data_IF_452133692060
#
_entry.id   IF_452133692060
#
_cell.length_a   1.000
_cell.length_b   1.000
_cell.length_c   1.000
_cell.angle_alpha   90.00
_cell.angle_beta   90.00
_cell.angle_gamma   90.00
#
_symmetry.space_group_name_H-M   'P 1'
#
loop_
_entity.id
_entity.type
_entity.pdbx_description
1 polymer ?
#
# COMPACT_ATOMS: atom_id res chain seq x y z
N UNK A 1 -12.19 31.37 43.57
CA UNK A 1 -11.91 31.41 42.37
C UNK A 1 -11.20 30.88 41.57
N UNK A 2 -11.77 29.98 40.41
CA UNK A 2 -11.55 28.56 40.00
C UNK A 2 -10.63 29.15 38.63
N UNK A 3 -9.29 28.50 39.03
CA UNK A 3 -9.66 27.44 37.04
C UNK A 3 -8.56 26.21 37.76
N UNK A 4 -8.46 24.85 37.89
CA UNK A 4 -8.06 23.37 37.57
C UNK A 4 -7.80 23.74 35.79
N UNK A 5 -6.51 24.27 35.37
CA UNK A 5 -5.87 23.80 34.12
C UNK A 5 -5.84 22.19 34.55
N UNK A 6 -6.34 21.46 34.02
CA UNK A 6 -6.38 19.88 33.75
C UNK A 6 -5.34 20.35 32.61
N UNK A 7 -4.00 19.92 32.63
CA UNK A 7 -2.73 19.54 31.70
C UNK A 7 -3.81 17.67 31.55
N UNK A 8 -4.86 17.87 31.19
CA UNK A 8 -5.43 16.38 30.77
C UNK A 8 -4.72 16.66 29.45
N UNK A 9 -3.45 16.08 29.22
CA UNK A 9 -2.38 15.36 28.08
C UNK A 9 -3.91 14.33 27.61
N UNK A 10 -3.98 15.18 25.84
CA UNK A 10 -4.83 14.27 25.00
C UNK A 10 -3.83 13.01 24.53
N UNK A 11 -4.30 12.31 25.33
CA UNK A 11 -3.52 10.46 24.91
C UNK A 11 -4.60 10.55 24.29
N UNK A 12 -4.59 11.05 22.65
CA UNK A 12 -5.50 10.49 21.67
C UNK A 12 -5.25 8.91 21.74
N UNK A 13 -5.97 8.38 22.29
CA UNK A 13 -6.92 6.72 22.44
C UNK A 13 -6.91 7.05 20.86
N UNK A 14 -5.81 6.25 20.01
CA UNK A 14 -6.10 5.57 18.44
C UNK A 14 -7.37 4.82 18.60
N UNK A 15 -8.57 4.86 18.39
CA UNK A 15 -8.97 3.63 17.85
C UNK A 15 -8.81 2.92 17.16
N UNK A 16 -8.05 2.05 17.88
CA UNK A 16 -7.15 0.70 16.84
C UNK A 16 -8.37 -0.35 16.43
N UNK A 17 -8.65 -0.33 14.87
CA UNK A 17 -9.44 -1.05 14.70
C UNK A 17 -9.29 -2.35 14.89
N UNK A 18 -7.90 -2.60 14.28
CA UNK A 18 -6.62 -4.04 14.65
C UNK A 18 -5.54 -3.41 14.75
N UNK A 19 -4.91 -4.05 15.69
CA UNK A 19 -3.58 -3.74 16.79
C UNK A 19 -2.69 -4.63 15.15
N UNK A 20 -1.27 -3.88 15.08
CA UNK A 20 -0.23 -4.12 14.55
C UNK A 20 -0.36 -5.59 14.30
N UNK A 21 0.03 -6.00 15.83
CA UNK A 21 0.39 -7.56 15.53
C UNK A 21 -0.84 -8.77 15.16
N UNK A 22 -2.06 -8.00 15.35
CA UNK A 22 -3.46 -8.82 14.81
C UNK A 22 -3.50 -8.83 13.34
N UNK A 23 -3.06 -7.46 12.64
CA UNK A 23 -3.32 -7.21 11.25
C UNK A 23 -1.62 -8.27 10.48
N UNK A 24 -1.15 -7.98 10.85
CA UNK A 24 0.38 -9.02 10.55
C UNK A 24 0.02 -10.35 10.46
N UNK A 25 -0.78 -10.65 11.51
CA UNK A 25 -0.84 -12.13 12.09
C UNK A 25 -2.22 -12.87 11.17
N UNK A 26 -2.81 -11.74 10.68
CA UNK A 26 -4.09 -12.25 9.98
C UNK A 26 -3.50 -12.08 8.31
N UNK A 27 -2.98 -11.20 8.00
CA UNK A 27 -2.35 -11.22 6.49
C UNK A 27 -1.52 -12.55 6.47
N UNK A 28 -0.55 -12.75 7.53
CA UNK A 28 -0.03 -13.95 6.91
C UNK A 28 -0.16 -15.07 7.28
N UNK A 29 -1.41 -15.43 8.26
CA UNK A 29 -2.14 -16.47 7.89
C UNK A 29 -2.73 -16.70 6.85
N UNK A 30 -3.41 -15.87 6.16
CA UNK A 30 -4.11 -15.52 4.87
C UNK A 30 -3.38 -15.70 3.38
N UNK A 31 -2.05 -15.32 3.69
CA UNK A 31 -1.06 -15.24 2.68
C UNK A 31 -0.60 -16.41 2.98
N UNK A 32 -0.03 -17.09 3.69
CA UNK A 32 0.67 -17.91 4.27
C UNK A 32 2.50 -17.56 4.02
N UNK A 33 1.97 -16.41 4.84
CA UNK A 33 3.70 -15.44 4.87
C UNK A 33 4.75 -15.84 6.22
N UNK A 34 5.49 -16.90 5.72
CA UNK A 34 6.23 -17.85 7.37
C UNK A 34 7.61 -15.99 6.84
N UNK A 35 8.48 -15.65 6.35
CA UNK A 35 9.60 -14.81 6.20
C UNK A 35 9.37 -14.02 7.49
N UNK A 36 10.79 -13.34 7.61
CA UNK A 36 10.49 -12.44 8.91
C UNK A 36 10.09 -10.68 7.66
N UNK A 37 11.29 -10.91 6.82
CA UNK A 37 11.45 -9.58 6.20
C UNK A 37 10.34 -9.62 5.29
N UNK A 38 9.37 -10.24 5.57
CA UNK A 38 7.89 -9.61 4.66
C UNK A 38 7.18 -9.45 5.62
N UNK A 39 7.03 -9.71 6.73
CA UNK A 39 6.43 -9.46 8.00
C UNK A 39 6.82 -7.79 8.91
N UNK A 40 8.03 -7.71 8.14
CA UNK A 40 8.49 -5.98 8.36
C UNK A 40 7.81 -5.04 7.44
N UNK A 41 7.90 -5.71 5.95
CA UNK A 41 7.15 -4.95 5.30
C UNK A 41 5.74 -4.57 5.40
N UNK A 42 5.17 -5.51 6.10
CA UNK A 42 3.66 -5.92 6.78
C UNK A 42 3.25 -4.58 7.76
N UNK A 43 4.41 -4.47 8.68
CA UNK A 43 4.46 -3.61 9.82
C UNK A 43 4.78 -2.11 9.38
N UNK A 44 5.38 -2.07 8.72
CA UNK A 44 5.68 -0.76 8.08
C UNK A 44 4.63 -0.45 7.13
N UNK A 45 4.22 -1.07 6.35
CA UNK A 45 3.04 -0.66 5.75
C UNK A 45 1.71 -0.51 6.56
N UNK A 46 1.37 -1.22 7.28
CA UNK A 46 0.58 -0.73 9.01
C UNK A 46 0.62 0.50 9.45
N UNK A 47 1.89 0.65 9.52
CA UNK A 47 2.37 2.21 10.12
C UNK A 47 2.38 3.80 9.13
N UNK A 48 2.52 3.08 8.13
CA UNK A 48 1.69 4.11 7.44
C UNK A 48 0.36 4.87 7.32
N UNK A 49 -0.07 4.58 7.85
CA UNK A 49 -1.87 4.74 7.81
C UNK A 49 -1.99 5.01 9.53
N UNK A 50 -2.77 5.78 9.23
CA UNK A 50 -3.64 6.36 10.09
C UNK A 50 -4.82 5.77 10.84
N UNK A 51 -5.32 5.44 11.97
CA UNK A 51 -6.13 4.60 12.24
C UNK A 51 -7.93 4.94 11.32
N UNK A 52 -7.66 5.86 10.97
CA UNK A 52 -9.32 5.78 10.44
C UNK A 52 -9.73 5.51 9.00
N UNK A 53 -8.80 4.72 8.21
CA UNK A 53 -9.19 4.35 6.95
C UNK A 53 -8.35 2.71 6.42
N UNK A 54 -9.38 2.46 7.41
CA UNK A 54 -9.09 0.78 6.72
C UNK A 54 -9.26 0.13 5.74
N UNK A 55 -10.10 0.79 5.35
CA UNK A 55 -10.28 0.11 3.67
C UNK A 55 -9.13 0.73 2.76
N UNK A 56 -8.34 1.50 2.51
CA UNK A 56 -7.34 2.30 2.39
C UNK A 56 -6.17 1.20 2.94
N UNK A 57 -5.83 0.77 3.97
CA UNK A 57 -5.08 -0.16 4.22
C UNK A 57 -5.01 -1.52 4.11
N UNK A 58 -6.55 -1.90 3.66
CA UNK A 58 -6.35 -3.26 2.70
C UNK A 58 -6.45 -3.00 1.60
N UNK A 59 -7.15 -2.12 0.63
CA UNK A 59 -6.72 -1.92 -0.08
C UNK A 59 -5.01 -2.01 -0.96
N UNK A 60 -4.40 -1.32 0.04
CA UNK A 60 -2.92 -1.28 -0.50
C UNK A 60 -2.52 -2.68 -0.18
N UNK A 61 -2.47 -3.31 0.80
CA UNK A 61 -1.97 -4.47 1.30
C UNK A 61 -2.25 -5.30 -0.07
N UNK A 62 -3.52 -5.37 -0.22
CA UNK A 62 -4.00 -6.58 -1.46
C UNK A 62 -3.31 -5.92 -2.13
N UNK A 63 -3.25 -4.69 -3.04
CA UNK A 63 -2.34 -4.33 -4.14
C UNK A 63 -1.32 -4.89 -4.16
N UNK A 64 -0.37 -4.62 -2.85
CA UNK A 64 0.93 -4.60 -2.54
C UNK A 64 1.51 -5.96 -2.78
N UNK A 65 0.66 -6.84 -2.44
CA UNK A 65 0.96 -8.67 -2.12
C UNK A 65 0.40 -9.15 -3.69
N UNK A 66 -0.16 -8.52 -4.30
CA UNK A 66 -1.00 -9.28 -5.37
C UNK A 66 0.35 -8.99 -6.49
N UNK A 67 0.79 -7.77 -6.54
CA UNK A 67 1.41 -7.12 -7.67
C UNK A 67 2.71 -7.43 -7.92
N UNK A 68 3.35 -8.04 -6.16
CA UNK A 68 4.58 -8.19 -5.49
C UNK A 68 5.12 -9.35 -5.83
N UNK A 69 3.80 -10.85 -5.51
CA UNK A 69 3.95 -12.30 -5.05
C UNK A 69 4.33 -12.36 -3.59
N UNK A 70 3.43 -11.64 -3.38
CA UNK A 70 3.66 -11.33 -1.74
C UNK A 70 5.34 -11.34 -1.18
N UNK A 71 5.57 -10.03 -2.03
CA UNK A 71 7.40 -9.16 -1.75
C UNK A 71 8.28 -9.71 -1.80
N UNK A 72 8.08 -11.07 -3.21
CA UNK A 72 9.07 -11.50 -3.57
C UNK A 72 9.49 -11.72 -5.08
N UNK A 73 8.58 -10.36 -5.60
CA UNK A 73 9.01 -10.02 -6.96
C UNK A 73 8.63 -8.20 -7.07
N UNK A 74 9.86 -7.21 -6.79
CA UNK A 74 9.60 -5.98 -6.86
C UNK A 74 9.83 -5.64 -8.26
N UNK A 75 10.33 -6.26 -8.87
CA UNK A 75 11.13 -5.80 -10.43
C UNK A 75 11.28 -7.09 -11.19
N UNK A 76 9.81 -6.67 -12.76
CA UNK A 76 10.06 -8.07 -13.56
C UNK A 76 11.47 -8.18 -14.05
N UNK A 77 12.08 -9.41 -13.97
CA UNK A 77 13.51 -9.55 -14.88
C UNK A 77 12.80 -9.58 -16.28
N UNK A 78 14.31 -8.66 -17.31
CA UNK A 78 14.04 -8.91 -18.53
C UNK A 78 13.66 -7.46 -19.33
N UNK A 79 13.61 -6.26 -18.33
CA UNK A 79 13.57 -4.90 -18.85
C UNK A 79 14.21 -3.69 -18.18
N UNK A 80 14.93 -3.69 -19.46
CA UNK A 80 16.13 -2.88 -19.45
C UNK A 80 15.92 -1.44 -19.43
N UNK A 81 14.46 -1.04 -19.06
CA UNK A 81 13.85 0.42 -19.73
C UNK A 81 14.19 1.00 -18.12
N UNK A 82 14.40 2.44 -18.24
CA UNK A 82 14.78 3.19 -17.03
C UNK A 82 13.81 3.38 -15.77
N UNK A 83 12.37 3.18 -16.56
CA UNK A 83 10.71 3.38 -15.99
C UNK A 83 9.76 2.16 -16.26
N UNK A 84 10.53 1.33 -16.08
CA UNK A 84 10.24 -0.09 -16.20
C UNK A 84 9.15 -0.23 -14.93
N UNK A 85 8.21 -1.36 -14.22
CA UNK A 85 7.42 -1.53 -13.16
C UNK A 85 8.41 -1.55 -12.08
N UNK A 86 8.67 -1.42 -10.64
CA UNK A 86 9.02 -1.24 -9.33
C UNK A 86 7.99 -1.49 -8.31
N UNK A 87 8.51 -2.16 -7.18
CA UNK A 87 8.23 -1.58 -5.59
C UNK A 87 6.63 -2.08 -5.73
N UNK A 88 5.92 -1.88 -4.47
CA UNK A 88 4.91 -2.32 -4.04
C UNK A 88 3.78 -2.18 -5.19
N UNK A 89 3.84 -0.82 -5.79
CA UNK A 89 2.46 -0.79 -6.51
C UNK A 89 3.06 -1.56 -8.41
N UNK A 90 3.97 -1.75 -8.21
CA UNK A 90 4.68 -1.94 -9.77
C UNK A 90 4.17 -0.60 -10.47
N UNK A 91 5.00 0.02 -9.77
CA UNK A 91 5.04 1.91 -10.80
C UNK A 91 5.81 1.87 -11.93
N UNK A 92 5.11 2.04 -12.90
CA UNK A 92 5.93 2.67 -14.65
C UNK A 92 5.01 3.34 -15.04
N UNK A 93 5.87 4.10 -15.93
CA UNK A 93 5.79 4.91 -17.01
C UNK A 93 7.00 6.45 -16.68
N UNK A 94 7.36 7.29 -17.28
CA UNK A 94 7.93 8.39 -16.80
C UNK A 94 7.37 9.36 -15.65
N UNK A 95 5.70 9.40 -16.04
CA UNK A 95 4.85 10.22 -15.69
C UNK A 95 4.26 9.73 -14.18
N UNK A 96 4.39 8.53 -13.89
CA UNK A 96 4.51 8.03 -12.55
C UNK A 96 5.64 8.30 -11.76
N UNK A 97 6.48 8.32 -12.13
CA UNK A 97 8.08 8.33 -11.60
C UNK A 97 7.77 9.78 -11.32
N UNK A 98 7.42 10.94 -12.07
CA UNK A 98 7.44 12.10 -12.14
C UNK A 98 6.66 12.51 -10.70
N UNK A 99 4.92 12.10 -10.67
CA UNK A 99 3.98 12.23 -9.55
C UNK A 99 4.50 11.85 -8.36
N UNK A 100 5.44 10.42 -8.21
CA UNK A 100 6.06 10.15 -6.91
C UNK A 100 7.13 10.89 -6.65
N UNK A 101 7.85 11.74 -7.35
CA UNK A 101 8.88 11.96 -7.15
C UNK A 101 8.09 13.63 -6.50
N UNK A 102 7.04 14.00 -7.22
CA UNK A 102 6.54 15.12 -6.47
C UNK A 102 5.76 15.64 -4.89
N UNK A 103 5.37 14.17 -5.17
CA UNK A 103 5.28 13.45 -3.77
C UNK A 103 5.55 13.50 -2.40
N UNK A 104 6.80 12.76 -3.24
CA UNK A 104 8.12 12.44 -2.17
C UNK A 104 8.61 13.49 -1.16
N UNK A 105 9.32 13.28 0.33
CA UNK A 105 9.87 14.60 0.70
C UNK A 105 11.14 14.25 0.14
N UNK A 106 11.98 13.31 0.31
CA UNK A 106 13.37 13.03 0.50
C UNK A 106 13.73 12.27 -0.79
N UNK A 107 13.25 11.78 -1.69
CA UNK A 107 13.38 10.72 -2.53
C UNK A 107 13.14 11.36 -4.19
N UNK A 108 14.43 11.35 -4.90
CA UNK A 108 14.15 11.56 -6.52
C UNK A 108 14.11 10.43 -7.15
N UNK A 109 12.78 10.02 -7.41
CA UNK A 109 12.34 8.43 -8.20
C UNK A 109 12.46 8.71 -9.52
N UNK A 110 12.43 9.76 -10.09
CA UNK A 110 12.45 10.24 -11.07
C UNK A 110 13.98 9.99 -12.05
N UNK A 111 14.91 10.52 -11.27
CA UNK A 111 16.53 10.44 -11.45
C UNK A 111 17.08 8.61 -10.57
N UNK A 112 16.49 8.58 -9.26
CA UNK A 112 17.04 7.19 -9.09
C UNK A 112 15.68 5.74 -8.68
N UNK A 113 14.90 5.74 -9.93
CA UNK A 113 13.85 5.14 -10.06
C UNK A 113 14.44 3.89 -8.98
N UNK A 114 15.43 3.03 -8.77
CA UNK A 114 15.60 1.83 -8.04
C UNK A 114 15.87 2.15 -6.21
N UNK A 115 15.59 3.35 -6.11
CA UNK A 115 15.05 3.73 -4.62
C UNK A 115 13.60 2.97 -4.43
N UNK A 116 12.50 2.52 -5.22
CA UNK A 116 11.35 1.62 -4.55
C UNK A 116 11.79 0.26 -4.47
N UNK A 117 12.84 -0.45 -4.56
CA UNK A 117 13.55 -1.57 -4.01
C UNK A 117 13.66 -1.83 -2.79
N UNK A 118 14.20 -0.34 -1.94
CA UNK A 118 15.07 -0.21 -0.97
C UNK A 118 13.52 -1.03 0.17
N UNK A 119 12.41 -1.18 0.08
CA UNK A 119 11.30 -1.10 0.69
C UNK A 119 11.66 -0.44 2.53
N UNK A 120 12.40 0.06 2.44
CA UNK A 120 12.06 0.92 3.92
C UNK A 120 11.12 1.79 4.30
N UNK A 121 11.06 2.05 5.63
CA UNK A 121 9.90 2.89 5.83
C UNK A 121 9.62 4.60 5.21
N UNK A 122 10.53 5.13 4.38
CA UNK A 122 10.50 5.84 4.13
C UNK A 122 9.66 5.91 2.34
N UNK A 123 10.15 4.81 2.12
CA UNK A 123 10.05 4.61 0.36
C UNK A 123 8.62 3.74 0.41
N UNK A 124 7.73 2.54 1.22
CA UNK A 124 6.76 2.47 1.87
C UNK A 124 5.72 3.94 2.09
N UNK A 125 6.34 4.63 2.92
CA UNK A 125 5.76 5.82 2.79
C UNK A 125 4.78 6.75 1.80
N UNK A 126 6.32 7.01 0.99
CA UNK A 126 5.43 7.72 0.01
C UNK A 126 4.89 6.82 -1.13
N UNK A 127 5.43 5.20 -1.26
CA UNK A 127 4.55 4.92 -1.90
C UNK A 127 2.51 4.77 -1.67
N UNK A 128 2.60 4.75 -0.39
CA UNK A 128 1.30 5.05 0.53
C UNK A 128 1.09 6.52 0.02
N UNK A 129 1.69 7.08 -0.04
CA UNK A 129 0.82 8.71 0.08
C UNK A 129 0.61 8.79 -1.74
N UNK A 130 1.43 8.57 -2.46
CA UNK A 130 1.18 7.93 -3.77
C UNK A 130 -0.18 7.03 -4.24
N UNK A 131 -0.58 6.28 -3.39
CA UNK A 131 -1.58 5.74 -3.66
C UNK A 131 -2.69 6.75 -3.37
N UNK A 132 -2.87 7.36 -2.29
CA UNK A 132 -3.84 7.95 -1.48
C UNK A 132 -4.10 9.02 -2.31
N UNK A 133 -3.49 9.52 -3.19
CA UNK A 133 -3.69 10.81 -4.33
C UNK A 133 -4.58 10.28 -5.54
N UNK A 134 -3.67 9.53 -5.82
CA UNK A 134 -4.01 8.99 -7.36
C UNK A 134 -5.49 7.95 -6.91
N UNK A 135 -5.91 7.53 -5.63
CA UNK A 135 -7.43 7.18 -5.52
C UNK A 135 -8.17 8.07 -5.30
N UNK A 136 -7.92 9.44 -4.35
CA UNK A 136 -8.62 10.49 -4.08
C UNK A 136 -9.92 10.37 -3.16
N UNK A 137 -9.62 9.29 -2.16
CA UNK A 137 -10.54 8.88 -1.11
C UNK A 137 -11.52 8.17 -1.45
N UNK A 138 -10.91 7.47 -2.54
CA UNK A 138 -12.18 6.24 -3.28
C UNK A 138 -11.02 4.83 -3.30
N UNK A 139 -11.61 4.23 -2.61
CA UNK A 139 -10.57 2.79 -1.92
C UNK A 139 -11.12 2.04 -2.21
N UNK A 140 -11.73 1.82 -3.69
CA UNK A 140 -11.99 0.46 -4.10
C UNK A 140 -11.53 -0.02 -5.35
N UNK A 141 -11.33 -1.26 -5.68
CA UNK A 141 -10.71 -2.29 -6.69
C UNK A 141 -11.01 -1.41 -8.18
N UNK A 142 -12.86 -0.79 -8.21
CA UNK A 142 -12.72 -0.35 -9.93
C UNK A 142 -11.92 1.14 -9.78
N UNK A 143 -12.16 1.65 -9.04
CA UNK A 143 -11.21 2.86 -8.63
C UNK A 143 -9.62 2.97 -8.94
N UNK A 144 -9.13 1.78 -8.52
CA UNK A 144 -7.97 1.77 -8.18
C UNK A 144 -7.53 0.95 -9.71
N UNK A 145 -8.07 0.61 -10.68
CA UNK A 145 -7.85 -0.32 -11.40
C UNK A 145 -8.11 1.01 -12.48
N UNK A 146 -9.07 1.84 -12.31
CA UNK A 146 -9.04 3.51 -13.20
C UNK A 146 -7.49 4.26 -13.07
N UNK A 147 -7.54 4.48 -12.15
CA UNK A 147 -6.56 5.48 -11.71
C UNK A 147 -5.37 4.89 -11.69
N UNK A 148 -4.69 3.53 -11.36
CA UNK A 148 -3.86 3.10 -11.62
C UNK A 148 -3.81 2.98 -13.29
N UNK A 149 -4.42 2.54 -14.43
CA UNK A 149 -4.33 2.91 -15.85
C UNK A 149 -4.20 1.23 -16.16
N UNK A 150 -4.80 0.98 -15.46
CA UNK A 150 -4.84 -0.73 -15.74
C UNK A 150 -6.13 -1.29 -16.67
N UNK A 151 -7.57 -0.07 -16.88
CA UNK A 151 -8.31 -0.06 -17.85
C UNK A 151 -9.62 0.46 -17.04
N UNK A 152 -11.01 0.26 -17.79
CA UNK A 152 -12.32 0.26 -17.23
C UNK A 152 -13.01 -1.27 -16.43
N UNK A 153 -12.68 -1.28 -15.16
CA UNK A 153 -13.38 -2.18 -14.55
C UNK A 153 -14.00 -3.58 -14.81
N UNK A 154 -15.31 -2.75 -15.79
CA UNK A 154 -16.58 -3.58 -16.51
C UNK A 154 -15.54 -4.51 -17.82
N UNK A 155 -14.55 -3.70 -18.09
CA UNK A 155 -13.89 -4.19 -19.05
C UNK A 155 -12.62 -5.20 -18.96
N UNK A 156 -12.34 -5.06 -17.29
CA UNK A 156 -11.21 -6.12 -17.05
C UNK A 156 -11.20 -6.81 -15.80
N UNK A 157 -12.67 -7.14 -15.61
CA UNK A 157 -12.96 -8.06 -14.34
C UNK A 157 -13.03 -9.12 -14.75
N UNK A 158 -12.82 -9.89 -16.27
CA UNK A 158 -12.35 -10.87 -16.57
C UNK A 158 -11.65 -11.27 -16.43
N UNK A 159 -10.16 -11.03 -16.37
CA UNK A 159 -8.66 -10.97 -16.79
C UNK A 159 -8.55 -11.78 -15.32
N UNK A 160 -7.50 -12.75 -15.17
CA UNK A 160 -7.06 -13.69 -14.31
C UNK A 160 -6.57 -12.82 -12.98
N UNK A 161 -5.62 -11.75 -13.38
CA UNK A 161 -4.86 -11.09 -12.76
C UNK A 161 -5.68 -9.99 -11.89
N UNK A 162 -6.97 -9.45 -12.73
CA UNK A 162 -7.78 -8.52 -11.34
C UNK A 162 -8.56 -9.64 -10.84
N UNK A 163 -9.03 -10.98 -11.08
CA UNK A 163 -9.68 -11.51 -10.09
C UNK A 163 -8.67 -12.21 -9.08
N UNK A 164 -7.65 -12.44 -9.49
CA UNK A 164 -6.90 -12.89 -7.78
C UNK A 164 -6.74 -11.82 -7.01
N UNK A 165 -6.44 -10.16 -7.38
CA UNK A 165 -6.34 -8.78 -6.97
C UNK A 165 -7.77 -8.80 -5.80
N UNK A 166 -8.74 -9.48 -6.74
CA UNK A 166 -10.61 -9.33 -5.82
C UNK A 166 -10.50 -10.45 -4.74
N UNK A 167 -9.75 -11.92 -5.31
CA UNK A 167 -10.06 -12.49 -3.97
C UNK A 167 -8.97 -12.18 -2.93
N UNK A 168 -7.50 -12.13 -3.15
CA UNK A 168 -6.47 -11.72 -2.34
C UNK A 168 -7.56 -10.30 -0.76
N UNK A 169 -8.57 -9.05 -2.10
CA UNK A 169 -8.82 -8.15 -1.39
C UNK A 169 -10.35 -8.73 -0.56
N UNK A 170 -10.92 -9.32 -0.62
CA UNK A 170 -12.12 -10.02 -0.26
C UNK A 170 -11.57 -10.91 0.83
N UNK A 171 -10.73 -11.37 0.79
CA UNK A 171 -10.52 -12.52 1.99
C UNK A 171 -9.42 -11.42 2.69
N UNK A 172 -8.55 -10.46 2.87
CA UNK A 172 -8.69 -9.80 3.94
C UNK A 172 -9.77 -8.67 4.49
N UNK A 173 -10.49 -8.32 3.60
CA UNK A 173 -11.74 -7.60 4.20
C UNK A 173 -12.65 -8.27 5.01
N UNK A 174 -12.75 -9.61 4.90
CA UNK A 174 -13.78 -10.52 5.41
C UNK A 174 -13.15 -10.79 6.92
N UNK A 175 -11.52 -10.84 7.25
CA UNK A 175 -11.08 -11.16 8.23
C UNK A 175 -11.02 -10.24 9.07
N UNK A 176 -11.09 -8.56 8.63
CA UNK A 176 -10.89 -7.68 9.45
C UNK A 176 -12.43 -6.28 9.44
N UNK A 177 -13.18 -7.64 9.23
CA UNK A 177 -14.58 -6.64 9.83
C UNK A 177 -14.57 -7.35 11.18
#
# INVERSE_FOLDING_TARGET
>A
MNFLMLLSSFLVVKSIYVSENDFVKKVCDIMKIDEVWQKDILRIIYNCFDDQNKDNLILFTAVSLHNTSNFTVLEPQNNSLRFRSRGLLQICTPKNYEKLTKYSSDHDYLNNPKLLLSLDYSTIRDCVRFFEIQLNSCYDIENYCRSMGLGEYRHISHRLDIKNLEKIYDELYANFQ
#
